data_IF_738083625799
#
_entry.id   IF_738083625799
#
_cell.length_a   1.000
_cell.length_b   1.000
_cell.length_c   1.000
_cell.angle_alpha   90.00
_cell.angle_beta   90.00
_cell.angle_gamma   90.00
#
_symmetry.space_group_name_H-M   'P 1'
#
loop_
_entity.id
_entity.type
_entity.pdbx_description
1 polymer ?
#
# COMPACT_ATOMS: atom_id res chain seq x y z
N UNK A 1 -49.15 9.54 -39.72
CA UNK A 1 -50.18 9.92 -39.27
C UNK A 1 -49.35 10.96 -38.05
N UNK A 2 -49.42 12.07 -38.29
CA UNK A 2 -50.61 13.42 -37.82
C UNK A 2 -50.83 13.33 -36.43
N UNK A 3 -50.59 14.41 -36.06
CA UNK A 3 -51.45 15.04 -34.59
C UNK A 3 -50.70 15.16 -33.44
N UNK A 4 -50.12 16.20 -33.28
CA UNK A 4 -49.66 17.05 -31.98
C UNK A 4 -51.46 16.92 -30.94
N UNK A 5 -50.82 17.32 -29.71
CA UNK A 5 -51.87 18.29 -28.41
C UNK A 5 -51.41 18.53 -27.48
N UNK A 6 -50.53 19.66 -27.11
CA UNK A 6 -50.00 20.37 -25.87
C UNK A 6 -51.72 20.78 -25.21
N UNK A 7 -51.45 20.59 -23.91
CA UNK A 7 -52.37 21.50 -22.82
C UNK A 7 -51.33 21.21 -21.77
N UNK A 8 -50.98 21.61 -20.74
CA UNK A 8 -51.29 22.80 -20.21
C UNK A 8 -51.43 22.92 -18.48
N UNK A 9 -50.76 22.49 -17.34
CA UNK A 9 -50.94 22.32 -16.11
C UNK A 9 -49.93 23.57 -15.71
N UNK A 10 -50.20 24.74 -15.44
CA UNK A 10 -49.39 25.40 -14.51
C UNK A 10 -49.72 24.98 -12.98
N UNK A 11 -48.72 25.12 -12.46
CA UNK A 11 -48.68 24.96 -10.94
C UNK A 11 -47.38 25.69 -10.57
N UNK A 12 -47.08 27.49 -10.44
CA UNK A 12 -46.35 28.19 -9.61
C UNK A 12 -46.06 27.93 -8.69
N UNK A 13 -44.68 27.29 -8.42
CA UNK A 13 -44.14 27.28 -7.12
C UNK A 13 -43.05 28.29 -7.03
N UNK A 14 -43.39 29.49 -6.98
CA UNK A 14 -42.14 30.54 -6.49
C UNK A 14 -41.23 29.66 -4.99
N UNK A 15 -39.86 29.52 -5.64
CA UNK A 15 -39.13 29.07 -4.52
C UNK A 15 -37.78 30.35 -4.95
N UNK A 16 -37.92 31.48 -4.48
CA UNK A 16 -36.77 32.45 -4.66
C UNK A 16 -35.78 31.90 -4.19
N UNK A 17 -35.12 31.14 -3.99
CA UNK A 17 -33.47 30.80 -3.93
C UNK A 17 -32.25 31.03 -4.39
N UNK A 18 -31.83 31.95 -4.48
CA UNK A 18 -30.38 32.68 -4.41
C UNK A 18 -29.46 31.96 -4.10
N UNK A 19 -28.82 31.01 -4.16
CA UNK A 19 -28.03 29.65 -3.78
C UNK A 19 -26.93 29.30 -4.56
N UNK A 20 -25.86 29.75 -4.83
CA UNK A 20 -24.56 28.69 -5.23
C UNK A 20 -24.72 28.29 -6.84
N UNK A 21 -24.13 28.58 -7.33
CA UNK A 21 -23.66 27.79 -8.91
C UNK A 21 -22.65 26.81 -8.18
N UNK A 22 -23.20 25.66 -7.55
CA UNK A 22 -22.41 24.38 -7.98
C UNK A 22 -22.04 23.95 -9.14
N UNK A 23 -20.93 24.47 -9.53
CA UNK A 23 -20.41 23.78 -10.49
C UNK A 23 -20.43 22.07 -10.00
N UNK A 24 -20.34 21.53 -11.25
CA UNK A 24 -20.57 20.04 -11.39
C UNK A 24 -19.09 19.76 -10.73
N UNK A 25 -18.98 18.95 -9.41
CA UNK A 25 -17.80 18.54 -8.76
C UNK A 25 -17.64 17.05 -10.13
N UNK A 26 -16.41 17.59 -11.12
CA UNK A 26 -15.80 16.33 -12.06
C UNK A 26 -15.97 15.41 -10.40
N UNK A 27 -16.22 13.92 -10.40
CA UNK A 27 -15.98 12.87 -9.28
C UNK A 27 -14.30 12.71 -9.42
N UNK A 28 -13.70 13.39 -8.61
CA UNK A 28 -12.17 13.54 -8.57
C UNK A 28 -12.13 11.87 -8.53
N UNK A 29 -12.23 11.01 -9.15
CA UNK A 29 -12.03 9.58 -8.87
C UNK A 29 -10.49 9.10 -8.30
N UNK A 30 -10.64 9.36 -6.79
CA UNK A 30 -8.88 9.37 -6.26
C UNK A 30 -8.96 7.50 -6.77
N UNK A 31 -8.29 7.64 -7.75
CA UNK A 31 -7.29 6.36 -8.42
C UNK A 31 -6.66 5.94 -6.93
N UNK A 32 -6.85 5.13 -6.45
CA UNK A 32 -6.45 4.29 -5.49
C UNK A 32 -4.80 4.44 -6.10
N UNK A 33 -3.51 4.26 -5.18
CA UNK A 33 -2.84 4.79 -6.04
C UNK A 33 -2.31 3.39 -5.90
N UNK A 34 -1.90 3.13 -7.14
CA UNK A 34 -1.52 1.63 -7.51
C UNK A 34 -0.48 1.33 -7.59
N UNK A 35 0.02 0.29 -5.91
CA UNK A 35 1.01 0.05 -5.55
C UNK A 35 2.04 -0.74 -7.16
N UNK A 36 3.30 -0.18 -7.04
CA UNK A 36 3.58 -0.61 -7.95
C UNK A 36 4.50 -2.03 -7.27
N UNK A 37 4.62 -3.29 -7.98
CA UNK A 37 5.52 -3.96 -7.14
C UNK A 37 7.35 -3.98 -7.42
N UNK A 38 7.18 -2.82 -8.04
CA UNK A 38 8.42 -2.53 -8.67
C UNK A 38 9.15 -1.38 -7.50
N UNK A 39 8.04 -0.46 -7.50
CA UNK A 39 8.33 0.43 -5.84
C UNK A 39 8.73 -0.13 -4.71
N UNK A 40 8.00 -1.33 -4.53
CA UNK A 40 7.85 -1.81 -3.25
C UNK A 40 9.09 -2.49 -2.83
N UNK A 41 9.58 -3.36 -4.47
CA UNK A 41 10.73 -3.80 -4.26
C UNK A 41 11.61 -2.85 -4.09
N UNK A 42 11.61 -1.71 -4.69
CA UNK A 42 12.99 -0.31 -4.18
C UNK A 42 12.90 -0.14 -3.06
N UNK A 43 11.97 -0.06 -2.18
CA UNK A 43 11.70 -0.02 -1.00
C UNK A 43 12.32 -0.54 -0.35
N UNK A 44 11.87 -2.41 -0.25
CA UNK A 44 12.89 -3.05 0.34
C UNK A 44 14.04 -3.30 0.40
N UNK A 45 14.50 -3.39 -1.08
CA UNK A 45 16.46 -3.04 -0.99
C UNK A 45 16.70 -1.76 0.01
N UNK A 46 16.22 -0.17 -0.13
CA UNK A 46 16.89 0.67 0.87
C UNK A 46 16.71 -0.07 2.30
N UNK A 47 15.38 -0.38 3.09
CA UNK A 47 15.34 -0.97 4.04
C UNK A 47 16.50 -2.28 4.43
N UNK A 48 16.89 -3.31 3.65
CA UNK A 48 17.41 -4.06 3.30
C UNK A 48 18.99 -3.43 3.33
N UNK A 49 19.11 -2.36 3.14
CA UNK A 49 20.70 -1.87 3.21
C UNK A 49 20.63 -1.08 4.20
N UNK A 50 19.35 -0.31 5.13
CA UNK A 50 19.66 0.22 6.47
C UNK A 50 19.41 -1.29 7.64
N UNK A 51 19.19 -2.17 6.96
CA UNK A 51 19.72 -3.29 8.09
C UNK A 51 20.69 -3.76 8.49
N UNK A 52 21.54 -3.89 7.28
CA UNK A 52 23.09 -4.05 7.25
C UNK A 52 23.80 -3.07 7.97
N UNK A 53 23.58 -1.87 7.93
CA UNK A 53 23.91 -0.53 8.16
C UNK A 53 23.94 -0.66 9.74
N UNK A 54 22.77 -1.12 10.51
CA UNK A 54 22.18 -1.04 11.83
C UNK A 54 23.06 -2.18 11.92
N UNK A 55 22.88 -3.68 11.75
CA UNK A 55 23.81 -4.49 12.19
C UNK A 55 25.12 -4.65 11.93
N UNK A 56 25.49 -4.07 11.22
CA UNK A 56 27.19 -3.68 11.05
C UNK A 56 27.70 -2.91 12.46
N UNK A 57 27.07 -2.37 13.12
CA UNK A 57 27.77 -1.92 14.41
C UNK A 57 28.33 -2.71 15.42
N UNK A 58 29.51 -2.04 16.44
CA UNK A 58 29.59 -3.27 17.81
C UNK A 58 28.99 -3.15 18.36
N UNK A 59 28.11 -2.42 18.55
CA UNK A 59 26.47 -2.79 19.32
C UNK A 59 25.55 -2.55 18.91
N UNK A 60 24.56 -3.54 17.84
CA UNK A 60 23.85 -3.30 17.24
C UNK A 60 22.67 -2.87 17.96
N UNK A 61 21.61 -2.23 17.15
CA UNK A 61 20.20 -1.67 17.71
C UNK A 61 19.02 -2.70 17.28
N UNK A 62 19.19 -3.68 18.08
CA UNK A 62 18.56 -4.32 18.26
C UNK A 62 16.29 -4.60 17.72
N UNK A 63 16.59 -3.26 18.18
CA UNK A 63 14.50 -2.90 18.21
C UNK A 63 14.94 -2.47 16.62
N UNK A 64 16.01 -1.45 16.30
CA UNK A 64 15.83 -1.06 15.13
C UNK A 64 16.48 -1.63 13.91
N UNK A 65 17.04 -3.03 14.20
CA UNK A 65 16.83 -4.28 13.04
C UNK A 65 16.08 -4.99 13.15
N UNK A 66 14.95 -5.40 14.42
CA UNK A 66 13.72 -5.93 14.09
C UNK A 66 12.65 -5.33 13.50
N UNK A 67 12.29 -4.12 13.78
CA UNK A 67 11.46 -3.25 13.19
C UNK A 67 11.67 -3.28 11.08
N UNK A 68 13.06 -3.23 11.08
CA UNK A 68 13.11 -3.03 9.34
C UNK A 68 13.05 -4.25 8.82
N UNK A 69 13.75 -5.37 10.04
CA UNK A 69 13.25 -6.82 9.25
C UNK A 69 11.64 -7.12 9.24
N UNK A 70 10.71 -6.64 10.16
CA UNK A 70 9.49 -6.64 10.05
C UNK A 70 8.80 -5.81 8.87
N UNK A 71 9.47 -4.83 8.56
CA UNK A 71 8.81 -3.76 7.69
C UNK A 71 9.59 -4.31 6.17
N UNK A 72 10.79 -5.21 5.37
CA UNK A 72 11.08 -5.84 4.80
C UNK A 72 10.19 -7.00 4.54
N UNK A 73 9.62 -7.69 5.12
CA UNK A 73 8.55 -9.01 5.26
C UNK A 73 7.48 -8.56 5.32
N UNK A 74 7.10 -7.22 5.73
CA UNK A 74 5.25 -6.74 5.08
C UNK A 74 5.63 -6.37 3.90
N UNK A 75 6.63 -5.95 3.22
CA UNK A 75 6.79 -5.56 1.88
C UNK A 75 6.68 -7.21 1.09
N UNK A 76 7.33 -7.77 1.50
CA UNK A 76 7.40 -9.14 0.66
C UNK A 76 5.98 -9.92 0.60
N UNK A 77 5.04 -10.00 1.79
CA UNK A 77 3.89 -10.09 2.03
C UNK A 77 2.76 -9.46 0.62
N UNK A 78 2.98 -8.03 0.59
CA UNK A 78 2.33 -6.94 -0.46
C UNK A 78 2.70 -7.35 -1.70
N UNK A 79 3.95 -7.78 -1.77
CA UNK A 79 4.76 -8.04 -3.36
C UNK A 79 3.94 -9.39 -3.91
N UNK A 80 3.68 -10.27 -2.72
CA UNK A 80 3.72 -11.66 -2.80
C UNK A 80 2.04 -11.61 -3.54
N UNK A 81 1.14 -10.72 -2.69
CA UNK A 81 0.03 -10.47 -2.80
C UNK A 81 -0.44 -10.21 -4.25
N UNK A 82 0.42 -9.45 -4.64
CA UNK A 82 -0.03 -8.53 -6.16
C UNK A 82 0.36 -9.68 -7.17
N UNK A 83 1.62 -10.54 -7.18
CA UNK A 83 1.82 -11.80 -7.91
C UNK A 83 0.86 -12.74 -7.97
N UNK A 84 -0.35 -13.35 -6.58
CA UNK A 84 -0.84 -14.17 -6.67
C UNK A 84 -2.52 -13.52 -7.04
N UNK A 85 -2.66 -12.19 -7.13
CA UNK A 85 -3.91 -11.68 -8.40
C UNK A 85 -2.97 -11.47 -9.89
N UNK A 86 -1.89 -12.38 -10.30
CA UNK A 86 -1.52 -11.78 -11.45
C UNK A 86 -0.52 -13.04 -11.76
N UNK A 87 -1.42 -14.20 -11.77
CA UNK A 87 -0.38 -15.55 -11.98
C UNK A 87 -0.18 -15.98 -13.30
N UNK A 88 0.07 -15.35 -14.54
CA UNK A 88 0.27 -15.36 -15.79
C UNK A 88 1.03 -14.44 -16.08
N UNK A 89 1.70 -13.57 -15.04
CA UNK A 89 2.65 -12.51 -15.10
C UNK A 89 3.98 -13.10 -14.43
N UNK A 90 4.91 -13.71 -15.21
CA UNK A 90 6.17 -14.15 -14.70
C UNK A 90 7.15 -13.44 -14.08
N UNK A 91 6.85 -11.98 -14.30
CA UNK A 91 7.92 -10.93 -13.64
C UNK A 91 7.48 -10.86 -12.12
N UNK A 92 6.51 -10.68 -11.74
CA UNK A 92 5.43 -10.71 -10.71
C UNK A 92 6.19 -11.81 -9.97
N UNK A 93 5.96 -13.02 -10.41
CA UNK A 93 6.21 -14.36 -9.59
C UNK A 93 7.98 -14.19 -9.46
N UNK A 94 8.90 -13.85 -10.21
CA UNK A 94 9.54 -13.59 -10.08
C UNK A 94 10.43 -12.77 -8.81
N UNK A 95 9.74 -11.52 -8.87
CA UNK A 95 9.72 -10.26 -7.84
C UNK A 95 9.39 -10.69 -6.20
N UNK A 96 7.97 -12.00 -6.48
CA UNK A 96 7.65 -12.62 -5.39
C UNK A 96 8.91 -13.36 -4.28
N UNK A 97 9.41 -13.95 -5.36
CA UNK A 97 10.37 -15.23 -4.64
C UNK A 97 11.57 -14.35 -4.71
N UNK A 98 12.40 -13.31 -5.28
CA UNK A 98 13.23 -12.69 -4.49
C UNK A 98 13.07 -11.55 -3.64
N UNK A 99 11.67 -11.10 -3.47
CA UNK A 99 11.42 -10.63 -1.83
C UNK A 99 11.23 -11.45 -0.77
N UNK A 100 10.65 -12.34 -1.20
CA UNK A 100 10.22 -13.32 0.62
C UNK A 100 12.24 -14.21 0.39
N UNK A 101 12.93 -14.16 -0.47
CA UNK A 101 14.37 -14.48 -0.61
C UNK A 101 14.98 -13.67 0.79
N UNK A 102 14.52 -11.98 0.50
CA UNK A 102 15.10 -11.06 1.01
C UNK A 102 14.56 -10.89 2.63
N UNK A 103 13.29 -10.98 3.15
CA UNK A 103 12.63 -11.32 4.18
C UNK A 103 13.18 -12.33 5.06
N UNK A 104 13.82 -13.70 4.30
CA UNK A 104 14.27 -14.63 5.37
C UNK A 104 15.57 -14.46 5.34
N UNK A 105 16.42 -13.69 3.99
CA UNK A 105 17.62 -13.35 4.67
C UNK A 105 17.80 -12.44 5.82
N UNK A 106 17.08 -11.14 6.42
CA UNK A 106 16.88 -10.42 7.02
C UNK A 106 16.88 -11.08 8.13
N UNK A 107 15.82 -11.72 8.39
CA UNK A 107 15.51 -12.57 9.76
C UNK A 107 16.82 -13.69 9.95
N UNK A 108 17.70 -14.14 9.36
CA UNK A 108 18.91 -15.13 10.04
C UNK A 108 20.06 -13.94 9.83
N UNK A 109 20.03 -12.56 9.25
CA UNK A 109 21.27 -11.75 9.91
C UNK A 109 20.78 -11.39 11.62
N UNK A 110 19.35 -11.13 11.39
CA UNK A 110 18.83 -10.07 12.86
C UNK A 110 19.41 -11.62 13.73
N UNK A 111 19.28 -12.85 13.49
CA UNK A 111 19.29 -14.04 14.56
C UNK A 111 20.52 -14.17 14.48
N UNK A 112 21.74 -13.87 13.74
CA UNK A 112 23.06 -14.21 13.83
C UNK A 112 23.57 -13.06 14.67
N UNK A 113 23.09 -12.00 14.24
CA UNK A 113 23.27 -10.77 15.26
C UNK A 113 22.95 -11.08 16.97
N UNK A 114 22.39 -12.02 17.33
CA UNK A 114 21.71 -12.19 18.50
C UNK A 114 20.60 -11.00 18.94
N UNK A 115 20.03 -10.75 18.14
CA UNK A 115 18.35 -9.80 18.57
C UNK A 115 17.71 -10.72 18.20
N UNK A 116 16.80 -11.01 19.45
CA UNK A 116 15.84 -11.41 19.70
C UNK A 116 14.66 -10.69 19.83
N UNK A 117 13.64 -10.74 18.67
CA UNK A 117 12.70 -9.89 17.85
C UNK A 117 11.80 -10.29 18.86
N UNK A 118 10.87 -9.76 19.58
CA UNK A 118 9.82 -10.18 19.81
C UNK A 118 8.63 -9.65 19.09
N UNK A 119 7.50 -10.44 18.41
CA UNK A 119 6.99 -9.67 17.57
C UNK A 119 6.57 -9.17 17.89
N UNK A 120 5.89 -7.76 17.47
CA UNK A 120 5.20 -6.66 17.33
C UNK A 120 4.05 -6.14 17.36
N UNK A 121 3.18 -7.74 18.21
CA UNK A 121 1.94 -7.30 18.74
C UNK A 121 1.92 -6.97 19.80
N UNK A 122 2.63 -6.46 20.60
CA UNK A 122 2.44 -6.26 22.16
C UNK A 122 2.07 -4.72 22.46
N UNK A 123 2.77 -4.17 21.11
CA UNK A 123 3.05 -2.51 21.46
C UNK A 123 1.90 -1.52 21.36
N UNK A 124 1.17 -2.01 20.26
CA UNK A 124 -0.35 -1.08 19.48
C UNK A 124 -1.28 -1.17 20.85
N UNK A 125 -1.63 -1.32 21.93
CA UNK A 125 -2.11 -1.37 22.78
C UNK A 125 -2.13 -0.22 23.84
N UNK A 126 -1.29 1.20 24.27
CA UNK A 126 -1.17 1.49 25.21
C UNK A 126 -1.51 2.88 24.56
#
# INVERSE_FOLDING_TARGET
>A
MSRARAALALLLFGYAGCGGASMVGEPTTVTPERESPAELEGEQISLTDDLETVLARPEPDCEAACDLGGSICDLSERICAIADRHPRSRDFAGRCTDSAARCGAARERIAAASCGCASSAEVREQ
#
